data_IF_850244018442
#
_entry.id   IF_850244018442
#
_cell.length_a   1.000
_cell.length_b   1.000
_cell.length_c   1.000
_cell.angle_alpha   90.00
_cell.angle_beta   90.00
_cell.angle_gamma   90.00
#
_symmetry.space_group_name_H-M   'P 1'
#
loop_
_entity.id
_entity.type
_entity.pdbx_description
1 polymer ?
#
# COMPACT_ATOMS: atom_id res chain seq x y z
N UNK A 1 -19.18 2.33 1.92
CA UNK A 1 -18.23 1.65 2.37
C UNK A 1 -16.54 1.46 1.53
N UNK A 2 -15.70 1.24 2.69
CA UNK A 2 -14.47 1.62 2.16
C UNK A 2 -13.77 0.37 1.20
N UNK A 3 -13.20 0.37 -0.03
CA UNK A 3 -12.59 -0.99 -0.42
C UNK A 3 -10.87 -0.39 0.53
N UNK A 4 -10.90 -1.97 0.47
CA UNK A 4 -9.20 -2.67 0.77
C UNK A 4 -8.33 -3.22 -0.24
N UNK A 5 -6.93 -2.89 -0.28
CA UNK A 5 -5.99 -3.36 -0.91
C UNK A 5 -5.26 -4.56 -0.24
N UNK A 6 -5.88 -5.74 -0.29
CA UNK A 6 -5.48 -6.87 -0.08
C UNK A 6 -4.92 -7.58 -0.94
N UNK A 7 -3.34 -8.16 -0.27
CA UNK A 7 -2.59 -9.07 -1.20
C UNK A 7 -3.22 -10.75 -0.76
N UNK A 8 -3.32 -11.27 -1.45
CA UNK A 8 -3.96 -13.23 -1.47
C UNK A 8 -2.11 -13.52 -2.33
N UNK A 9 -1.85 -14.30 -1.10
CA UNK A 9 -0.76 -15.31 -2.00
C UNK A 9 -1.23 -16.65 -2.27
N UNK A 10 -1.12 -17.58 -3.22
CA UNK A 10 -1.38 -19.02 -3.39
C UNK A 10 -0.66 -19.87 -3.80
N UNK A 11 -0.74 -21.22 -3.72
CA UNK A 11 0.87 -22.31 -4.59
C UNK A 11 -0.16 -22.19 -5.54
N UNK A 12 1.11 -22.58 -6.36
CA UNK A 12 1.22 -23.02 -7.56
C UNK A 12 -0.37 -23.33 -8.24
N UNK A 13 -1.06 -23.56 -9.09
CA UNK A 13 -2.24 -24.01 -9.67
C UNK A 13 -1.80 -25.23 -10.91
N UNK A 14 -2.77 -26.15 -11.01
CA UNK A 14 -2.67 -26.99 -11.90
C UNK A 14 -3.36 -26.27 -13.16
N UNK A 15 -4.00 -25.82 -12.95
CA UNK A 15 -4.82 -24.93 -14.39
C UNK A 15 -4.56 -23.40 -13.99
N UNK A 16 -3.74 -22.44 -14.54
CA UNK A 16 -3.44 -21.12 -14.47
C UNK A 16 -4.85 -20.18 -14.50
N UNK A 17 -5.92 -20.83 -15.00
CA UNK A 17 -7.06 -20.17 -14.94
C UNK A 17 -8.06 -19.90 -14.26
N UNK A 18 -7.90 -20.78 -13.07
CA UNK A 18 -8.52 -21.74 -11.67
C UNK A 18 -8.46 -20.71 -10.51
N UNK A 19 -7.75 -19.21 -10.97
CA UNK A 19 -7.15 -18.71 -10.05
C UNK A 19 -8.54 -17.61 -8.88
N UNK A 20 -9.43 -17.28 -9.79
CA UNK A 20 -10.51 -17.02 -9.10
C UNK A 20 -11.35 -18.06 -8.18
N UNK A 21 -11.32 -18.97 -8.53
CA UNK A 21 -11.96 -20.09 -7.49
C UNK A 21 -11.12 -20.39 -6.52
N UNK A 22 -10.27 -20.52 -6.46
CA UNK A 22 -8.63 -20.35 -5.65
C UNK A 22 -8.86 -19.52 -4.82
N UNK A 23 -8.93 -18.14 -5.04
CA UNK A 23 -8.95 -17.03 -4.20
C UNK A 23 -10.19 -17.27 -3.18
N UNK A 24 -11.71 -17.64 -4.35
CA UNK A 24 -12.65 -17.81 -3.43
C UNK A 24 -12.71 -18.71 -2.12
N UNK A 25 -11.96 -20.08 -2.50
CA UNK A 25 -11.25 -21.42 -1.44
C UNK A 25 -10.58 -20.10 -0.30
N UNK A 26 -9.71 -19.92 -0.76
CA UNK A 26 -8.16 -19.46 0.52
C UNK A 26 -9.25 -18.01 1.35
N UNK A 27 -10.01 -16.98 0.70
CA UNK A 27 -10.64 -16.23 1.58
C UNK A 27 -12.10 -16.69 2.35
N UNK A 28 -12.88 -17.78 1.80
CA UNK A 28 -14.03 -18.19 2.38
C UNK A 28 -13.77 -18.22 4.10
N UNK A 29 -12.55 -18.81 4.84
CA UNK A 29 -12.52 -18.85 6.46
C UNK A 29 -12.76 -17.24 6.80
N UNK A 30 -12.71 -16.42 6.21
CA UNK A 30 -13.08 -14.55 6.50
C UNK A 30 -13.92 -13.29 6.12
N UNK A 31 -14.91 -14.16 6.15
CA UNK A 31 -16.51 -13.93 5.36
C UNK A 31 -16.21 -12.09 6.18
N UNK A 32 -16.00 -11.77 7.47
CA UNK A 32 -16.32 -10.96 8.16
C UNK A 32 -15.25 -9.45 7.28
N UNK A 33 -13.75 -9.65 6.99
CA UNK A 33 -12.86 -8.96 6.82
C UNK A 33 -12.59 -8.79 5.51
N UNK A 34 -12.96 -9.84 4.32
CA UNK A 34 -12.89 -10.27 2.98
C UNK A 34 -14.29 -10.77 2.02
N UNK A 35 -15.37 -9.91 2.48
CA UNK A 35 -16.74 -9.95 2.69
C UNK A 35 -17.13 -10.16 0.93
N UNK A 36 -16.27 -8.82 0.27
CA UNK A 36 -16.21 -9.52 -1.54
C UNK A 36 -15.03 -8.64 -2.20
N UNK A 37 -14.24 -9.27 -3.16
CA UNK A 37 -13.28 -8.79 -3.81
C UNK A 37 -13.68 -8.50 -5.36
N UNK A 38 -12.63 -8.29 -6.18
CA UNK A 38 -12.20 -8.15 -7.31
C UNK A 38 -10.72 -7.39 -7.47
N UNK A 39 -10.28 -8.52 -8.51
CA UNK A 39 -8.97 -8.21 -9.02
C UNK A 39 -8.82 -7.20 -9.88
N UNK A 40 -10.27 -6.35 -10.44
CA UNK A 40 -10.23 -5.53 -11.71
C UNK A 40 -11.11 -4.00 -11.06
N UNK A 41 -10.49 -4.08 -9.63
CA UNK A 41 -10.66 -2.79 -8.90
C UNK A 41 -9.80 -1.81 -8.97
N UNK A 42 -9.96 -0.80 -7.82
CA UNK A 42 -8.66 -0.06 -7.90
C UNK A 42 -7.73 -0.53 -7.90
N UNK A 43 -6.94 -1.62 -7.48
CA UNK A 43 -5.71 -2.06 -7.26
C UNK A 43 -5.04 -2.77 -8.52
N UNK A 44 -5.93 -3.07 -9.51
CA UNK A 44 -5.87 -4.12 -10.73
C UNK A 44 -4.50 -3.66 -11.61
N UNK A 45 -3.63 -2.93 -11.22
CA UNK A 45 -2.38 -2.57 -11.99
C UNK A 45 -0.87 -2.72 -10.98
N UNK A 46 -1.80 -2.61 -9.80
CA UNK A 46 -0.72 -2.45 -8.24
C UNK A 46 0.24 -3.13 -8.50
N UNK A 47 1.09 -4.25 -9.22
CA UNK A 47 2.08 -5.30 -9.71
C UNK A 47 2.66 -4.79 -10.24
N UNK A 48 3.87 -4.53 -10.36
CA UNK A 48 4.73 -4.40 -11.41
C UNK A 48 5.14 -5.78 -12.01
N UNK A 49 5.43 -5.85 -13.53
CA UNK A 49 5.86 -6.59 -13.81
C UNK A 49 7.18 -7.04 -14.43
N UNK A 50 8.32 -7.93 -14.19
CA UNK A 50 9.79 -7.86 -14.50
C UNK A 50 9.86 -7.24 -16.16
N UNK A 51 10.95 -6.42 -16.86
CA UNK A 51 10.98 -6.17 -17.77
C UNK A 51 11.47 -7.42 -19.16
N UNK A 52 12.00 -8.14 -18.27
CA UNK A 52 12.83 -9.59 -18.69
C UNK A 52 11.70 -10.45 -18.76
N UNK A 53 10.37 -10.32 -18.37
CA UNK A 53 9.34 -11.40 -18.20
C UNK A 53 8.91 -12.07 -19.11
N UNK A 54 8.93 -13.11 -20.24
CA UNK A 54 8.11 -13.84 -20.82
C UNK A 54 6.64 -14.48 -20.13
N UNK A 55 5.88 -13.73 -20.37
CA UNK A 55 4.65 -14.57 -19.43
C UNK A 55 3.68 -15.88 -20.63
N UNK A 56 3.88 -17.06 -19.71
CA UNK A 56 3.05 -17.89 -20.85
C UNK A 56 1.69 -17.51 -20.27
N UNK A 57 0.66 -17.99 -21.26
CA UNK A 57 -0.39 -18.08 -21.08
C UNK A 57 -1.17 -18.42 -19.50
N UNK A 58 -1.88 -17.43 -18.77
CA UNK A 58 -2.50 -17.80 -17.36
C UNK A 58 -1.44 -17.38 -16.14
N UNK A 59 -0.01 -17.04 -16.37
CA UNK A 59 0.54 -16.64 -15.98
C UNK A 59 0.94 -15.25 -15.18
N UNK A 60 0.11 -14.46 -15.70
CA UNK A 60 -0.46 -13.04 -14.92
C UNK A 60 -2.18 -13.13 -15.54
N UNK A 61 -2.25 -11.86 -14.48
CA UNK A 61 -3.74 -11.67 -14.28
C UNK A 61 -3.68 -10.04 -14.86
N UNK A 62 -4.32 -9.81 -16.19
CA UNK A 62 -3.94 -8.05 -16.59
C UNK A 62 -5.45 -7.71 -16.87
N UNK A 63 -5.78 -6.65 -15.99
CA UNK A 63 -7.19 -5.73 -16.65
C UNK A 63 -7.09 -5.01 -17.89
N UNK A 64 -8.65 -5.05 -17.91
CA UNK A 64 -7.97 -3.79 -19.62
C UNK A 64 -7.39 -2.75 -19.19
N UNK A 65 -7.56 -1.97 -17.85
CA UNK A 65 -6.60 -0.80 -18.01
C UNK A 65 -5.36 -1.41 -17.99
N UNK A 66 -4.58 -2.25 -17.25
CA UNK A 66 -3.48 -2.21 -17.16
C UNK A 66 -2.60 -2.74 -18.91
N UNK A 67 -3.22 -3.68 -19.45
CA UNK A 67 -3.40 -3.92 -21.12
C UNK A 67 -2.93 -2.30 -21.76
N UNK A 68 -4.20 -1.37 -21.31
CA UNK A 68 -4.39 0.15 -22.13
C UNK A 68 -3.40 0.87 -22.12
N UNK A 69 -2.61 0.69 -21.10
CA UNK A 69 -1.90 1.44 -20.23
C UNK A 69 -0.68 1.92 -20.87
N UNK A 70 -0.03 0.65 -21.51
CA UNK A 70 1.25 0.26 -21.91
C UNK A 70 2.38 0.27 -20.92
N UNK A 71 1.80 -0.05 -19.61
CA UNK A 71 2.89 -0.23 -18.61
C UNK A 71 3.01 -1.52 -18.23
N UNK A 72 3.84 -2.38 -17.90
CA UNK A 72 4.27 -3.73 -17.32
C UNK A 72 3.75 -3.67 -15.75
N UNK A 73 2.33 -3.82 -15.59
CA UNK A 73 1.35 -3.86 -14.55
C UNK A 73 0.76 -5.08 -14.41
N UNK A 74 0.17 -5.40 -13.79
CA UNK A 74 -1.04 -6.42 -13.57
C UNK A 74 -1.53 -6.87 -12.60
N UNK A 75 -2.82 -7.04 -12.30
CA UNK A 75 -3.21 -7.35 -10.77
C UNK A 75 -2.97 -8.30 -9.98
N UNK A 76 -2.17 -9.80 -10.27
CA UNK A 76 -1.89 -10.62 -10.14
C UNK A 76 -0.75 -11.69 -11.15
N UNK A 77 -0.24 -12.62 -10.69
CA UNK A 77 0.62 -14.01 -11.16
C UNK A 77 1.76 -14.32 -10.22
N UNK A 78 2.34 -14.43 -11.10
CA UNK A 78 3.48 -15.52 -10.44
C UNK A 78 4.25 -14.89 -9.96
N UNK A 79 5.26 -15.14 -8.73
CA UNK A 79 6.16 -13.92 -8.25
C UNK A 79 7.13 -14.03 -8.50
N UNK A 80 8.04 -15.00 -9.58
CA UNK A 80 8.96 -14.79 -10.57
C UNK A 80 8.71 -13.93 -11.74
N UNK A 81 7.85 -13.18 -11.94
CA UNK A 81 7.15 -12.44 -13.03
C UNK A 81 7.41 -10.98 -12.40
N UNK A 82 7.39 -11.00 -11.01
CA UNK A 82 6.81 -9.68 -11.03
C UNK A 82 8.33 -8.83 -9.24
N UNK A 83 8.19 -7.41 -10.17
CA UNK A 83 9.22 -6.92 -10.14
C UNK A 83 9.17 -6.13 -8.49
N UNK A 84 9.18 -6.64 -7.45
CA UNK A 84 8.89 -5.99 -6.04
C UNK A 84 10.27 -5.01 -5.56
N UNK A 85 11.67 -5.54 -6.00
CA UNK A 85 12.67 -4.44 -5.83
C UNK A 85 12.39 -2.83 -6.94
N UNK A 86 11.83 -3.08 -7.93
CA UNK A 86 11.35 -2.20 -8.93
C UNK A 86 10.18 -0.76 -8.29
N UNK A 87 9.39 -1.74 -7.94
CA UNK A 87 8.17 -0.85 -6.99
C UNK A 87 8.86 -0.22 -6.04
N UNK A 88 9.79 -0.77 -4.89
CA UNK A 88 10.73 -0.31 -3.61
C UNK A 88 11.25 0.69 -4.28
N UNK A 89 12.17 0.55 -5.07
CA UNK A 89 13.07 2.02 -5.63
C UNK A 89 11.88 2.91 -6.56
N UNK A 90 11.36 2.31 -6.99
CA UNK A 90 9.91 3.92 -7.87
C UNK A 90 9.74 4.61 -6.45
N UNK A 91 9.22 3.76 -5.62
CA UNK A 91 8.48 4.72 -4.13
C UNK A 91 9.25 5.31 -3.62
N UNK A 92 10.65 4.26 -3.07
CA UNK A 92 11.95 5.62 -2.43
C UNK A 92 11.99 6.82 -3.51
N UNK A 93 12.15 6.65 -4.82
CA UNK A 93 12.18 7.47 -5.62
C UNK A 93 11.71 8.86 -5.93
N UNK A 94 9.96 8.79 -5.68
CA UNK A 94 8.72 9.37 -5.47
C UNK A 94 8.96 10.21 -4.30
N UNK A 95 8.96 9.37 -2.93
CA UNK A 95 9.51 9.76 -1.66
C UNK A 95 10.49 11.06 -1.46
N UNK A 96 11.61 10.29 -1.94
CA UNK A 96 12.96 11.80 -2.09
C UNK A 96 12.07 12.68 -3.00
N UNK A 97 11.41 12.82 -4.21
CA UNK A 97 11.44 13.83 -4.76
C UNK A 97 10.28 14.48 -4.45
N UNK A 98 9.28 14.09 -3.74
CA UNK A 98 8.31 14.97 -2.78
C UNK A 98 9.27 15.68 -1.88
N UNK A 99 9.94 14.65 -1.27
CA UNK A 99 10.44 15.71 0.27
C UNK A 99 11.29 17.17 0.29
N UNK A 100 12.12 16.72 -0.98
CA UNK A 100 13.20 17.63 -1.46
C UNK A 100 11.74 18.50 -1.75
N UNK A 101 11.07 19.02 -2.73
CA UNK A 101 9.89 19.81 -3.49
C UNK A 101 9.54 20.55 -2.25
N UNK A 102 8.96 19.38 -0.80
CA UNK A 102 8.09 20.50 -0.22
C UNK A 102 9.38 20.94 1.28
N UNK A 103 10.24 20.63 1.47
CA UNK A 103 11.40 21.07 1.75
C UNK A 103 12.12 22.54 1.45
N UNK A 104 12.07 22.56 0.15
CA UNK A 104 12.58 23.49 -0.70
C UNK A 104 11.45 24.70 -0.81
N UNK A 105 10.11 23.92 -0.94
CA UNK A 105 9.30 25.61 -1.06
C UNK A 105 8.33 25.87 0.49
N UNK A 106 8.93 25.27 1.62
CA UNK A 106 8.62 25.61 2.83
C UNK A 106 9.64 26.33 3.74
N UNK A 107 10.68 26.26 3.31
CA UNK A 107 12.21 26.78 3.45
C UNK A 107 12.03 27.86 4.47
N UNK A 108 10.94 29.01 3.66
CA UNK A 108 11.09 30.10 4.72
C UNK A 108 10.01 30.08 5.55
N UNK A 109 8.92 29.61 6.05
CA UNK A 109 7.84 29.17 6.65
C UNK A 109 7.95 28.69 8.39
N UNK A 110 7.48 29.03 9.29
CA UNK A 110 7.20 28.52 10.41
C UNK A 110 7.14 27.10 10.04
N UNK A 111 8.41 26.28 11.23
CA UNK A 111 8.65 24.80 10.95
C UNK A 111 6.86 23.87 11.20
N UNK A 112 6.51 23.32 10.18
CA UNK A 112 5.76 22.16 11.02
C UNK A 112 5.55 21.33 12.45
N UNK A 113 4.63 21.49 12.86
CA UNK A 113 4.64 20.42 14.22
C UNK A 113 4.15 19.03 13.60
N UNK A 114 4.85 18.37 14.26
CA UNK A 114 3.67 16.87 14.32
C UNK A 114 2.51 16.57 14.53
N UNK A 115 1.68 15.51 13.77
CA UNK A 115 0.34 15.55 14.28
C UNK A 115 -0.01 14.99 15.86
N UNK A 116 1.15 14.25 16.10
CA UNK A 116 0.71 14.10 17.52
C UNK A 116 0.89 14.79 18.87
N UNK A 117 1.61 15.81 18.37
CA UNK A 117 1.55 16.92 18.91
C UNK A 117 0.03 17.61 19.47
N UNK A 118 -0.58 17.82 18.28
CA UNK A 118 -1.83 18.12 18.30
C UNK A 118 -2.70 17.17 18.84
N UNK A 119 -2.64 15.76 18.46
CA UNK A 119 -3.26 14.72 19.73
C UNK A 119 -3.01 14.90 20.83
N UNK A 120 -1.92 14.83 21.28
CA UNK A 120 -1.48 15.72 22.71
C UNK A 120 -2.21 16.66 23.77
N UNK A 121 -2.60 17.54 22.79
CA UNK A 121 -3.21 18.94 23.53
C UNK A 121 -4.77 18.57 23.08
N UNK A 122 -5.14 17.95 22.29
CA UNK A 122 -6.51 17.20 22.11
C UNK A 122 -7.11 15.98 22.31
N UNK A 123 -7.05 14.88 23.24
CA UNK A 123 -6.83 13.95 23.38
C UNK A 123 -8.14 13.43 23.08
N UNK A 124 -9.39 13.99 23.45
CA UNK A 124 -10.47 13.30 23.63
C UNK A 124 -11.46 14.57 22.23
N UNK A 125 -10.57 14.90 21.36
CA UNK A 125 -10.87 15.67 20.28
C UNK A 125 -10.12 15.25 19.09
N UNK A 126 -10.25 14.14 18.43
CA UNK A 126 -9.02 13.74 17.50
C UNK A 126 -9.66 14.69 15.87
N UNK A 127 -10.91 14.97 15.98
CA UNK A 127 -11.26 15.71 14.50
C UNK A 127 -10.73 17.11 15.23
N UNK A 128 -10.53 17.46 16.06
CA UNK A 128 -9.81 19.14 16.60
C UNK A 128 -8.40 18.93 16.15
N UNK A 129 -7.33 17.91 16.73
CA UNK A 129 -6.37 17.62 16.55
C UNK A 129 -6.07 17.91 15.02
N UNK A 130 -6.45 16.87 13.96
CA UNK A 130 -6.49 16.79 12.79
C UNK A 130 -6.82 17.73 11.83
N UNK A 131 -7.74 18.94 12.36
CA UNK A 131 -8.00 19.86 11.62
C UNK A 131 -6.93 21.11 12.09
N UNK A 132 -6.50 21.21 13.17
CA UNK A 132 -5.32 22.44 13.35
C UNK A 132 -4.23 21.46 12.90
N UNK A 133 -3.61 20.54 13.10
CA UNK A 133 -2.57 20.03 12.13
C UNK A 133 -2.63 20.35 10.52
N UNK A 134 -3.72 20.28 9.77
CA UNK A 134 -4.07 20.59 8.70
C UNK A 134 -3.78 22.03 8.45
N UNK A 135 -4.34 23.24 9.28
CA UNK A 135 -3.95 24.13 9.09
C UNK A 135 -2.78 24.81 9.29
N UNK A 136 -1.51 24.30 9.40
CA UNK A 136 -0.24 24.29 9.21
C UNK A 136 0.20 25.22 7.24
N UNK A 137 0.57 26.24 8.00
CA UNK A 137 1.15 27.05 6.41
C UNK A 137 1.57 25.78 5.76
N UNK A 138 2.71 25.25 6.11
CA UNK A 138 3.56 24.38 5.38
C UNK A 138 2.78 23.05 4.81
N UNK A 139 1.82 22.46 5.70
CA UNK A 139 0.48 22.10 4.78
C UNK A 139 -0.16 22.14 3.72
N UNK A 140 -0.21 23.71 3.53
CA UNK A 140 -1.74 24.39 2.45
C UNK A 140 -0.26 24.18 1.23
N UNK A 141 0.69 23.96 1.21
CA UNK A 141 1.92 24.45 0.21
C UNK A 141 1.68 22.59 -0.41
N UNK A 142 1.50 21.30 0.38
CA UNK A 142 1.33 20.17 -0.33
C UNK A 142 0.16 19.74 -0.89
N UNK A 143 -0.75 20.98 -1.10
CA UNK A 143 -1.95 21.04 -1.83
C UNK A 143 -1.41 21.25 -3.48
N UNK A 144 -0.41 21.99 -3.61
CA UNK A 144 0.27 22.67 -4.68
C UNK A 144 1.19 21.59 -5.48
N UNK A 145 1.89 20.82 -4.57
CA UNK A 145 2.67 20.10 -4.79
C UNK A 145 2.59 18.71 -5.65
N UNK A 146 1.09 17.84 -5.05
CA UNK A 146 1.11 16.73 -5.06
C UNK A 146 -0.71 17.15 -5.77
N UNK A 147 -0.40 16.93 -7.35
CA UNK A 147 -1.92 16.43 -7.76
C UNK A 147 -3.01 15.53 -7.89
N UNK A 148 -2.48 14.16 -6.91
CA UNK A 148 -2.71 13.11 -6.44
C UNK A 148 -3.56 13.04 -5.15
N UNK A 149 -5.40 13.14 -5.47
CA UNK A 149 -6.21 13.21 -4.44
C UNK A 149 -6.07 11.80 -3.74
N UNK A 150 -5.24 11.06 -2.87
CA UNK A 150 -5.80 9.68 -2.34
C UNK A 150 -5.88 9.84 -0.74
N UNK A 151 -6.70 9.03 -0.10
CA UNK A 151 -6.44 8.94 1.45
C UNK A 151 -4.81 8.25 1.98
N UNK A 152 -3.89 7.78 1.05
CA UNK A 152 -2.81 7.81 1.47
C UNK A 152 -2.15 8.85 1.58
N UNK A 153 -2.52 10.15 1.62
CA UNK A 153 -1.90 11.69 1.56
C UNK A 153 -1.79 11.83 3.14
N UNK A 154 -2.63 11.37 4.06
CA UNK A 154 -2.97 11.58 5.19
C UNK A 154 -2.14 11.47 5.81
N UNK A 155 -1.71 9.83 6.21
CA UNK A 155 -0.31 9.05 6.99
C UNK A 155 0.86 9.66 6.24
N UNK A 156 1.15 10.17 4.40
CA UNK A 156 2.29 10.33 3.71
C UNK A 156 2.05 11.77 4.39
N UNK A 157 1.51 12.56 4.88
CA UNK A 157 1.59 13.89 5.26
C UNK A 157 1.69 14.31 6.68
N UNK A 158 1.35 13.14 7.49
CA UNK A 158 1.77 13.04 8.83
C UNK A 158 3.54 12.86 8.97
N UNK A 159 3.78 11.70 8.14
CA UNK A 159 5.13 11.03 8.23
C UNK A 159 6.08 11.85 7.65
N UNK A 160 5.34 12.78 6.34
CA UNK A 160 6.27 14.21 5.98
C UNK A 160 7.21 15.01 6.77
N UNK A 161 6.09 15.48 7.86
CA UNK A 161 6.32 16.36 8.81
C UNK A 161 7.45 15.65 10.22
N UNK A 162 6.93 14.64 10.26
CA UNK A 162 7.65 14.05 11.69
C UNK A 162 8.88 13.17 11.21
N UNK A 163 9.02 13.07 10.26
CA UNK A 163 10.18 12.29 9.95
C UNK A 163 11.24 13.10 8.75
N UNK A 164 12.89 12.80 9.41
CA UNK A 164 13.89 13.28 8.39
C UNK A 164 13.58 12.66 6.93
N UNK A 165 14.39 12.63 6.04
CA UNK A 165 14.46 12.76 4.55
C UNK A 165 14.62 11.09 4.31
N UNK A 166 15.66 10.60 5.13
CA UNK A 166 15.79 9.04 4.67
C UNK A 166 15.00 8.40 5.75
N UNK A 167 14.90 8.63 6.95
CA UNK A 167 13.24 8.14 7.24
C UNK A 167 11.60 7.99 6.61
N UNK A 168 11.51 9.29 6.05
CA UNK A 168 10.64 9.21 5.33
C UNK A 168 10.93 8.21 3.84
N UNK A 169 12.01 8.33 3.02
CA UNK A 169 12.11 7.26 2.11
C UNK A 169 11.91 5.70 2.47
N UNK A 170 12.21 5.11 3.40
CA UNK A 170 12.42 4.15 3.58
C UNK A 170 10.95 3.32 4.23
N UNK A 171 10.23 4.41 4.78
CA UNK A 171 8.67 4.14 5.12
C UNK A 171 8.15 4.09 4.16
N UNK A 172 8.70 4.92 2.78
CA UNK A 172 7.64 4.81 1.59
C UNK A 172 8.19 2.91 0.70
N UNK A 173 9.72 3.16 0.91
CA UNK A 173 10.28 1.90 0.17
C UNK A 173 9.20 0.85 0.80
N UNK A 174 8.90 0.87 2.63
CA UNK A 174 8.64 -0.67 3.46
C UNK A 174 7.35 -0.61 2.84
N UNK A 175 6.44 0.51 2.22
CA UNK A 175 4.44 0.68 1.82
C UNK A 175 4.73 -0.11 0.50
N UNK A 176 5.65 -0.10 -0.46
CA UNK A 176 5.61 -0.24 -2.09
C UNK A 176 4.58 -1.53 -2.58
N UNK A 177 5.02 -2.27 -1.95
CA UNK A 177 4.53 -3.65 -2.20
C UNK A 177 3.69 -3.81 -1.47
N UNK A 178 2.94 -3.79 0.07
CA UNK A 178 2.12 -4.83 0.41
C UNK A 178 1.08 -4.00 0.76
N UNK A 179 0.10 -4.72 1.12
CA UNK A 179 -1.75 -3.66 1.01
C UNK A 179 -1.86 -3.63 2.52
N UNK A 180 -2.88 -3.37 2.91
CA UNK A 180 -3.64 -2.98 3.89
C UNK A 180 -3.68 -4.39 4.95
N UNK A 181 -3.96 -5.71 3.98
CA UNK A 181 -3.80 -7.29 4.16
C UNK A 181 -2.90 -7.61 3.20
N UNK A 182 -2.35 -9.23 4.48
CA UNK A 182 -1.93 -9.96 3.55
C UNK A 182 -2.24 -11.40 3.89
N UNK A 183 -3.01 -12.28 2.77
CA UNK A 183 -3.48 -13.49 3.30
C UNK A 183 -2.17 -14.50 2.66
N UNK A 184 -1.37 -15.26 3.75
CA UNK A 184 -0.49 -16.08 3.38
C UNK A 184 -0.81 -17.46 2.54
N UNK A 185 -0.31 -18.22 1.86
CA UNK A 185 -0.21 -19.07 1.12
C UNK A 185 -0.85 -20.47 2.42
N UNK A 186 -0.44 -20.32 3.68
CA UNK A 186 -0.94 -21.34 4.88
C UNK A 186 -2.15 -20.54 5.39
N UNK A 187 -2.81 -20.12 4.50
CA UNK A 187 -4.27 -19.52 5.15
C UNK A 187 -4.41 -18.62 6.33
N UNK A 188 -2.76 -17.57 6.46
CA UNK A 188 -2.85 -16.96 7.61
C UNK A 188 -3.32 -15.29 7.40
N UNK A 189 -4.09 -15.03 7.62
CA UNK A 189 -4.38 -13.25 7.51
C UNK A 189 -3.63 -11.91 8.39
N UNK A 190 -2.72 -11.17 7.65
CA UNK A 190 -2.58 -10.72 8.80
C UNK A 190 -2.98 -9.32 8.32
N UNK A 191 -3.20 -8.63 9.00
CA UNK A 191 -4.05 -7.09 9.08
C UNK A 191 -3.07 -5.88 9.54
N UNK A 192 -2.50 -4.91 8.46
CA UNK A 192 -1.85 -3.63 9.02
C UNK A 192 -2.93 -3.14 9.97
N UNK A 193 -2.41 -2.45 11.50
CA UNK A 193 -2.64 -1.85 12.41
C UNK A 193 -3.36 -0.58 12.28
N UNK A 194 -2.02 0.15 11.10
CA UNK A 194 -2.30 1.37 10.98
C UNK A 194 -3.88 1.93 10.19
N UNK A 195 -4.31 0.80 9.66
CA UNK A 195 -5.43 0.60 8.56
C UNK A 195 -6.91 0.45 9.59
N UNK A 196 -6.70 -0.79 10.70
CA UNK A 196 -7.78 -0.93 11.51
C UNK A 196 -7.88 0.44 12.72
N UNK A 197 -6.85 0.60 13.36
CA UNK A 197 -6.99 1.46 14.40
C UNK A 197 -6.51 2.73 14.21
N UNK A 198 -6.79 4.29 14.22
CA UNK A 198 -6.46 5.67 14.42
C UNK A 198 -5.45 5.35 15.93
N UNK A 199 -4.97 4.23 17.05
CA UNK A 199 -4.22 4.76 17.90
C UNK A 199 -2.96 4.49 17.18
N UNK A 200 -2.20 3.59 16.17
CA UNK A 200 -1.22 3.06 16.10
C UNK A 200 -0.51 4.67 15.01
N UNK A 201 -0.62 5.29 16.20
CA UNK A 201 -0.31 6.83 15.42
C UNK A 201 1.29 7.01 15.43
N UNK A 202 2.20 6.29 16.17
CA UNK A 202 3.81 6.11 16.06
C UNK A 202 3.84 5.09 14.91
N UNK A 203 2.81 4.15 14.30
CA UNK A 203 3.39 3.42 13.08
C UNK A 203 3.82 1.89 13.71
N UNK A 204 3.87 1.85 14.79
CA UNK A 204 4.57 0.73 15.40
C UNK A 204 4.27 -0.50 15.46
N UNK A 205 2.93 -0.75 15.35
CA UNK A 205 2.56 -2.53 14.50
C UNK A 205 2.51 -2.42 13.30
N UNK A 206 1.97 -0.85 12.40
CA UNK A 206 2.51 -0.57 10.82
C UNK A 206 3.87 -1.48 10.18
N UNK A 207 5.14 -0.39 11.09
CA UNK A 207 6.47 -1.16 10.67
C UNK A 207 6.20 -2.89 11.42
N UNK A 208 6.10 -3.35 12.02
CA UNK A 208 6.20 -4.73 12.29
C UNK A 208 5.05 -5.47 10.91
N UNK A 209 4.02 -5.31 10.84
CA UNK A 209 3.23 -5.59 9.61
C UNK A 209 4.10 -5.69 8.30
N UNK A 210 4.37 -4.10 8.30
CA UNK A 210 5.60 -4.30 6.77
C UNK A 210 6.74 -4.93 6.85
N UNK A 211 7.47 -4.95 7.84
CA UNK A 211 8.83 -5.75 7.55
C UNK A 211 8.23 -7.56 7.50
N UNK A 212 7.20 -8.11 8.33
CA UNK A 212 6.95 -9.50 8.14
C UNK A 212 6.72 -9.52 6.27
N UNK A 213 5.37 -8.30 6.11
CA UNK A 213 4.98 -8.61 5.03
C UNK A 213 6.08 -8.48 3.53
N UNK A 214 6.74 -7.52 3.57
CA UNK A 214 7.89 -7.59 2.89
C UNK A 214 8.67 -8.94 2.90
N UNK A 215 8.72 -9.53 4.24
CA UNK A 215 9.96 -10.70 3.79
C UNK A 215 9.48 -11.86 3.67
N UNK A 216 8.06 -11.79 3.77
CA UNK A 216 7.53 -12.94 3.35
C UNK A 216 6.73 -12.69 2.15
N UNK A 217 6.84 -12.25 1.06
CA UNK A 217 6.85 -11.86 -0.32
C UNK A 217 7.82 -11.65 -0.67
N UNK A 218 9.06 -11.65 -0.02
CA UNK A 218 10.71 -11.48 -1.11
C UNK A 218 10.77 -13.11 -0.74
N UNK A 219 10.58 -13.74 0.50
CA UNK A 219 11.21 -15.55 0.32
C UNK A 219 9.60 -16.48 0.23
N UNK A 220 8.74 -15.68 -0.59
CA UNK A 220 7.93 -16.54 -1.73
C UNK A 220 8.43 -17.43 -2.41
N UNK A 221 7.87 -18.63 -3.01
CA UNK A 221 8.53 -19.55 -3.77
C UNK A 221 7.93 -18.80 -4.86
N UNK A 222 9.43 -19.05 -6.07
CA UNK A 222 9.13 -18.41 -7.51
C UNK A 222 7.96 -18.39 -8.53
N UNK A 223 7.42 -19.66 -8.15
CA UNK A 223 6.13 -20.28 -8.96
C UNK A 223 4.53 -19.71 -8.32
N UNK A 224 4.42 -19.93 -6.70
CA UNK A 224 3.91 -19.22 -6.20
C UNK A 224 3.18 -18.18 -6.93
N UNK A 225 1.93 -17.82 -6.36
CA UNK A 225 0.64 -16.18 -7.52
C UNK A 225 0.91 -15.68 -6.31
N UNK A 226 0.85 -14.40 -6.56
CA UNK A 226 0.59 -12.87 -5.54
C UNK A 226 -0.86 -11.90 -6.37
N UNK A 227 -1.67 -12.07 -6.02
CA UNK A 227 -2.64 -11.08 -6.39
C UNK A 227 -3.26 -9.69 -5.30
N UNK A 228 -3.44 -8.71 -6.31
CA UNK A 228 -3.42 -7.36 -5.21
C UNK A 228 -5.20 -7.51 -5.70
N UNK A 229 -5.85 -7.18 -4.57
CA UNK A 229 -7.44 -7.56 -4.62
C UNK A 229 -7.81 -5.79 -3.96
N UNK A 230 -8.89 -5.44 -4.54
CA UNK A 230 -9.94 -4.87 -4.18
C UNK A 230 -10.50 -5.48 -3.04
N UNK A 231 -11.08 -5.10 -1.89
CA UNK A 231 -12.11 -5.82 -1.44
C UNK A 231 -12.36 -4.74 -0.29
N UNK A 232 -13.83 -5.17 -0.45
CA UNK A 232 -14.96 -5.07 0.61
C UNK A 232 -15.01 -5.61 2.24
N UNK A 233 -15.29 -4.47 3.08
CA UNK A 233 -15.47 -5.32 4.43
C UNK A 233 -16.84 -5.68 4.76
N UNK A 234 -17.51 -6.65 5.62
CA UNK A 234 -18.44 -6.60 5.80
C UNK A 234 -19.12 -5.23 6.85
N UNK A 235 -19.93 -4.70 6.67
CA UNK A 235 -20.59 -3.34 7.53
C UNK A 235 -20.85 -3.61 8.58
#
# INVERSE_FOLDING_TARGET
MTSRHALVCLPPLNDPHDWADAINEAIAPYPDDLYTWTAYGRYDTHLAVRPDATPSDGSLVQSSRARQSGLPTCSGGRRDLLDFPAMRVHRATQASRLYRAWKSATATLSPAVPLSSFRQRHPQAPGRALQEFRAQPQLQVLTDLDASRSHRRMAETAALVALDHDAFVERARQRAVPGDLLLTVDGILHINPSFISAADDDETGSTRYLDLANRYLDELPPDHLVFSLDVRLAG
#
